data_IF_657101743191
#
_entry.id   IF_657101743191
#
_cell.length_a   1.000
_cell.length_b   1.000
_cell.length_c   1.000
_cell.angle_alpha   90.00
_cell.angle_beta   90.00
_cell.angle_gamma   90.00
#
_symmetry.space_group_name_H-M   'P 1'
#
loop_
_entity.id
_entity.type
_entity.pdbx_description
1 polymer ?
#
# COMPACT_ATOMS: atom_id res chain seq x y z
N UNK A 1 -3.24 -0.96 6.64
CA UNK A 1 -2.15 -1.09 6.12
C UNK A 1 -1.09 -0.47 6.88
N UNK A 2 0.03 -1.52 6.63
CA UNK A 2 0.77 -1.14 7.21
C UNK A 2 1.67 -0.20 6.24
N UNK A 3 2.34 1.37 6.47
CA UNK A 3 2.83 1.97 5.62
C UNK A 3 4.65 1.69 5.49
N UNK A 4 5.15 0.97 6.09
CA UNK A 4 6.21 0.50 5.85
C UNK A 4 6.47 -1.05 4.72
N UNK A 5 4.89 -1.28 4.31
CA UNK A 5 4.69 -2.67 3.63
C UNK A 5 4.38 -1.99 2.40
N UNK A 6 4.30 -0.32 2.45
CA UNK A 6 4.11 0.20 0.68
C UNK A 6 4.90 0.33 -0.02
N UNK A 7 4.96 -0.18 -0.98
CA UNK A 7 6.01 0.02 -2.91
C UNK A 7 6.82 1.25 -2.57
N UNK A 8 6.54 2.26 -1.64
CA UNK A 8 7.12 3.92 -1.82
C UNK A 8 8.22 3.50 -2.66
N UNK A 9 9.13 4.15 -3.65
CA UNK A 9 10.53 4.25 -4.38
C UNK A 9 10.74 5.13 -3.32
N UNK A 10 12.32 4.61 -3.63
CA UNK A 10 13.62 5.28 -2.58
C UNK A 10 13.27 6.53 -3.06
N UNK A 11 13.21 7.33 -4.10
CA UNK A 11 13.49 8.87 -4.88
C UNK A 11 12.40 9.34 -4.51
N UNK A 12 11.09 9.18 -4.21
CA UNK A 12 9.66 9.51 -3.44
C UNK A 12 9.92 9.46 -1.63
N UNK A 13 10.66 8.84 -1.24
CA UNK A 13 10.98 8.94 0.15
C UNK A 13 12.06 9.72 0.81
N UNK A 14 13.07 10.02 -0.30
CA UNK A 14 13.83 10.84 -0.20
C UNK A 14 13.29 12.27 -0.34
N UNK A 15 12.48 12.37 -1.18
CA UNK A 15 11.45 13.84 -1.38
C UNK A 15 10.68 14.37 -0.12
N UNK A 16 10.34 13.58 0.27
CA UNK A 16 9.47 13.37 1.95
C UNK A 16 10.60 14.06 3.02
N UNK A 17 11.38 13.18 2.72
CA UNK A 17 12.70 13.41 3.50
C UNK A 17 12.94 14.69 3.42
N UNK A 18 13.59 14.99 2.03
CA UNK A 18 14.28 16.48 1.75
C UNK A 18 13.17 17.87 2.74
N UNK A 19 11.76 17.59 2.71
CA UNK A 19 10.53 18.65 3.12
C UNK A 19 9.91 18.17 4.19
N UNK A 20 10.79 17.57 5.39
CA UNK A 20 10.20 17.22 6.39
C UNK A 20 8.44 16.81 6.51
N UNK A 21 8.08 16.18 5.53
CA UNK A 21 6.81 15.92 5.21
C UNK A 21 6.37 14.62 6.40
N UNK A 22 5.23 14.87 7.09
CA UNK A 22 4.97 13.50 7.85
C UNK A 22 4.00 12.25 6.66
N UNK A 23 3.96 11.70 7.05
CA UNK A 23 2.96 10.28 6.86
C UNK A 23 1.67 10.82 5.96
N UNK A 24 1.35 11.47 7.33
CA UNK A 24 -0.23 11.80 7.44
C UNK A 24 -0.55 13.02 5.99
N UNK A 25 0.79 13.64 6.12
CA UNK A 25 0.49 14.95 4.61
C UNK A 25 1.11 14.26 3.62
N UNK A 26 1.59 13.41 3.38
CA UNK A 26 1.68 12.63 2.31
C UNK A 26 0.74 11.94 1.81
N UNK A 27 0.14 11.14 2.34
CA UNK A 27 -0.96 10.19 2.23
C UNK A 27 -2.60 9.90 1.41
N UNK A 28 -2.39 11.46 2.10
CA UNK A 28 -3.61 12.04 1.22
C UNK A 28 -3.40 12.74 0.10
N UNK A 29 -2.09 12.87 -0.23
CA UNK A 29 -2.28 13.59 -1.74
C UNK A 29 -1.01 12.41 -3.06
N UNK A 30 -0.15 11.40 -2.38
CA UNK A 30 0.13 10.39 -2.93
C UNK A 30 0.08 9.08 -2.96
N UNK A 31 0.02 8.30 -3.84
CA UNK A 31 -0.44 7.13 -3.84
C UNK A 31 0.77 5.85 -3.25
N UNK A 32 1.74 6.54 -3.16
CA UNK A 32 2.92 5.80 -2.22
C UNK A 32 3.10 4.53 -2.89
N UNK A 33 3.23 5.02 -4.02
CA UNK A 33 3.66 3.91 -5.39
C UNK A 33 2.86 2.74 -5.27
N UNK A 34 1.74 2.76 -4.97
CA UNK A 34 0.41 1.96 -4.74
C UNK A 34 -0.47 2.48 -5.93
N UNK A 35 -0.21 2.32 -7.17
CA UNK A 35 -1.18 3.02 -8.10
C UNK A 35 -2.64 1.81 -8.18
N UNK A 36 -2.79 1.19 -7.80
CA UNK A 36 -4.00 0.08 -6.95
C UNK A 36 -4.01 -0.85 -5.84
N UNK A 37 -5.03 -0.67 -5.10
CA UNK A 37 -5.08 -1.62 -4.10
C UNK A 37 -6.18 -2.53 -4.68
N UNK A 38 -5.89 -3.90 -4.55
CA UNK A 38 -6.53 -5.50 -4.94
C UNK A 38 -7.01 -5.72 -3.38
N UNK A 39 -8.17 -6.28 -3.35
CA UNK A 39 -8.64 -7.46 -2.00
C UNK A 39 -9.09 -8.41 -2.41
N UNK A 40 -8.69 -9.70 -1.86
CA UNK A 40 -8.29 -11.13 -2.69
C UNK A 40 -8.57 -11.77 -1.00
N UNK A 41 -8.94 -12.98 -1.19
CA UNK A 41 -9.29 -14.08 -0.58
C UNK A 41 -7.51 -14.30 0.34
N UNK A 42 -7.56 -14.41 1.68
CA UNK A 42 -6.22 -14.49 2.15
C UNK A 42 -5.42 -15.82 1.80
N UNK A 43 -6.24 -16.87 1.20
CA UNK A 43 -5.46 -18.19 0.96
C UNK A 43 -5.09 -18.12 -0.90
N UNK A 44 -5.54 -17.02 -0.92
CA UNK A 44 -5.03 -16.60 -2.53
C UNK A 44 -3.94 -15.50 -2.27
N UNK A 45 -3.69 -14.84 -2.01
CA UNK A 45 -2.52 -13.63 -1.54
C UNK A 45 -1.27 -14.11 -1.94
N UNK A 46 -0.91 -15.24 -1.66
CA UNK A 46 0.30 -15.37 -2.04
C UNK A 46 0.73 -15.68 -3.60
N UNK A 47 -0.52 -16.72 -4.11
CA UNK A 47 -0.61 -16.96 -5.62
C UNK A 47 -0.91 -15.78 -6.36
N UNK A 48 -1.50 -14.21 -5.99
CA UNK A 48 -1.67 -13.53 -6.79
C UNK A 48 -0.67 -12.43 -7.08
N UNK A 49 0.10 -12.95 -5.72
CA UNK A 49 1.23 -11.88 -5.83
C UNK A 49 2.46 -12.54 -7.11
N UNK A 50 2.32 -13.62 -6.75
CA UNK A 50 3.70 -14.19 -7.87
C UNK A 50 2.32 -14.40 -9.40
N UNK A 51 1.87 -14.29 -9.37
CA UNK A 51 0.79 -13.80 -11.03
C UNK A 51 1.10 -12.49 -11.04
N UNK A 52 0.71 -11.61 -10.60
CA UNK A 52 1.57 -10.41 -11.09
C UNK A 52 2.92 -10.57 -11.51
N UNK A 53 3.52 -10.90 -10.58
CA UNK A 53 5.21 -11.10 -10.96
C UNK A 53 5.77 -11.32 -12.55
N UNK A 54 4.77 -12.91 -12.81
CA UNK A 54 5.01 -13.15 -14.24
C UNK A 54 4.53 -12.18 -14.97
N UNK A 55 3.40 -11.23 -15.00
CA UNK A 55 3.26 -10.18 -15.81
C UNK A 55 4.22 -8.91 -16.03
N UNK A 56 5.32 -8.71 -14.94
CA UNK A 56 6.32 -8.04 -14.32
C UNK A 56 5.10 -6.54 -13.81
N UNK A 57 4.34 -7.09 -13.03
CA UNK A 57 3.29 -6.19 -11.71
C UNK A 57 4.07 -6.18 -11.13
N UNK A 58 4.48 -5.07 -9.77
CA UNK A 58 4.90 -5.00 -8.46
C UNK A 58 3.78 -5.67 -7.58
N UNK A 59 2.99 -6.28 -6.84
CA UNK A 59 2.47 -6.29 -5.97
C UNK A 59 2.92 -6.88 -4.64
N UNK A 60 2.35 -6.21 -3.38
CA UNK A 60 3.21 -6.55 -2.14
C UNK A 60 1.78 -6.30 -1.32
N UNK A 61 2.07 -7.39 -0.39
CA UNK A 61 0.83 -7.15 0.82
C UNK A 61 1.04 -6.11 1.56
N UNK A 62 -0.07 -5.10 1.80
CA UNK A 62 0.22 -4.05 2.74
C UNK A 62 -0.57 -4.15 3.78
N UNK A 63 -1.42 -4.85 4.10
CA UNK A 63 -2.72 -5.23 5.17
C UNK A 63 -3.30 -6.07 4.95
N UNK A 64 -4.44 -6.44 5.83
CA UNK A 64 -5.87 -7.09 6.09
C UNK A 64 -7.40 -6.20 6.19
N UNK A 65 -8.08 -6.99 5.84
CA UNK A 65 -9.58 -6.05 5.61
C UNK A 65 -9.79 -6.63 7.02
N UNK A 66 -10.44 -5.91 8.10
CA UNK A 66 -11.19 -6.50 9.27
C UNK A 66 -12.66 -5.92 9.10
N UNK A 67 -13.48 -6.86 9.72
CA UNK A 67 -14.76 -6.54 9.87
C UNK A 67 -15.23 -5.03 10.23
N UNK A 68 -15.94 -4.14 9.44
CA UNK A 68 -16.83 -2.99 10.42
C UNK A 68 -17.92 -2.66 10.45
N UNK A 69 -18.31 -1.20 10.60
CA UNK A 69 -19.93 -1.44 10.66
C UNK A 69 -19.77 0.37 10.49
N UNK A 70 -20.66 0.56 9.24
CA UNK A 70 -20.53 1.92 8.78
C UNK A 70 -20.00 2.40 7.31
N UNK A 71 -19.25 3.52 7.22
CA UNK A 71 -18.58 3.58 5.94
C UNK A 71 -17.53 3.10 6.11
N UNK A 72 -16.54 3.03 4.99
CA UNK A 72 -15.33 2.44 4.87
C UNK A 72 -14.37 2.98 4.88
N UNK A 73 -13.33 2.29 5.94
CA UNK A 73 -12.50 3.68 6.13
C UNK A 73 -11.12 2.69 6.14
N UNK A 74 -10.09 3.19 5.87
CA UNK A 74 -8.67 3.10 5.72
C UNK A 74 -8.13 3.81 7.67
N UNK A 75 -7.64 2.31 8.19
CA UNK A 75 -6.29 2.34 9.29
C UNK A 75 -5.02 2.01 9.06
N UNK A 76 -4.14 3.43 9.58
CA UNK A 76 -2.83 2.89 9.14
C UNK A 76 -2.33 2.22 10.58
N UNK A 77 -1.55 1.26 10.50
CA UNK A 77 -1.41 0.01 11.90
C UNK A 77 0.51 0.40 11.82
#
# INVERSE_FOLDING_TARGET
IDPTLLPTPDWMKAIFAKHDASFEQIESVFNMGAGMIAAVARSEADTFISECGKRALKAVRIGHIEQGHGEAQVRFI
#
